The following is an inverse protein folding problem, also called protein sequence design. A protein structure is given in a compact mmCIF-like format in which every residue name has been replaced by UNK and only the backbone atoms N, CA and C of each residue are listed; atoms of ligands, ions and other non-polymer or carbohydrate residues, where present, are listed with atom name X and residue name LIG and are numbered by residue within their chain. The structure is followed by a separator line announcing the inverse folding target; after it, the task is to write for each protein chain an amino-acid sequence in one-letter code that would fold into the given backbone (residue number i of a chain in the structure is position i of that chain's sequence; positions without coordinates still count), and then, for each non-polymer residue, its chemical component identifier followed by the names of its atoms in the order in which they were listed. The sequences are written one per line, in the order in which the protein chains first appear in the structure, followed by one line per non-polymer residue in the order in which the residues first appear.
data_IF_835091143747
#
_entry.id   IF_835091143747
#
_cell.length_a   1.000
_cell.length_b   1.000
_cell.length_c   1.000
_cell.angle_alpha   90.00
_cell.angle_beta   90.00
_cell.angle_gamma   90.00
#
_symmetry.space_group_name_H-M   'P 1'
#
loop_
_entity.id
_entity.type
_entity.pdbx_description
1 polymer ?
#
# COMPACT_ATOMS: atom_id res chain seq x y z
N UNK A 1 -43.52 27.74 -65.90
CA UNK A 1 -43.18 28.00 -65.34
C UNK A 1 -44.32 28.36 -64.12
N UNK A 2 -45.11 27.63 -64.18
CA UNK A 2 -46.40 27.53 -62.78
C UNK A 2 -45.74 26.35 -61.83
N UNK A 3 -44.82 25.45 -62.25
CA UNK A 3 -44.78 24.15 -61.38
C UNK A 3 -43.84 24.13 -60.29
N UNK A 4 -43.22 25.19 -59.64
CA UNK A 4 -41.28 25.32 -59.55
C UNK A 4 -41.43 26.19 -57.93
N UNK A 5 -42.63 27.12 -57.87
CA UNK A 5 -43.56 27.80 -57.06
C UNK A 5 -43.63 26.48 -55.33
N UNK A 6 -44.46 26.16 -55.49
CA UNK A 6 -44.71 25.40 -54.68
C UNK A 6 -43.75 24.31 -53.66
N UNK A 7 -42.90 24.15 -54.83
CA UNK A 7 -41.50 22.71 -53.98
C UNK A 7 -40.11 23.70 -53.54
N UNK A 8 -40.53 25.43 -53.63
CA UNK A 8 -39.34 26.29 -53.74
C UNK A 8 -40.12 27.18 -51.94
N UNK A 9 -41.10 26.66 -51.99
CA UNK A 9 -41.81 27.35 -50.42
C UNK A 9 -41.96 26.00 -49.62
N UNK A 10 -41.78 24.85 -50.13
CA UNK A 10 -41.64 23.60 -49.17
C UNK A 10 -40.56 23.47 -48.37
N UNK A 11 -39.64 23.53 -49.93
CA UNK A 11 -37.92 23.44 -48.99
C UNK A 11 -37.82 24.95 -48.27
N UNK A 12 -38.05 26.08 -48.66
CA UNK A 12 -38.00 27.11 -47.59
C UNK A 12 -38.38 26.34 -46.00
N UNK A 13 -39.71 25.69 -45.94
CA UNK A 13 -40.63 25.44 -45.07
C UNK A 13 -39.85 24.44 -44.44
N UNK A 14 -38.99 23.53 -44.82
CA UNK A 14 -38.36 22.27 -44.39
C UNK A 14 -37.14 22.82 -44.06
N UNK A 15 -36.54 23.85 -44.76
CA UNK A 15 -35.18 24.63 -43.83
C UNK A 15 -35.41 25.96 -42.77
N UNK A 16 -36.41 25.97 -42.68
CA UNK A 16 -37.02 27.25 -41.73
C UNK A 16 -36.99 25.99 -40.30
N UNK A 17 -37.96 24.63 -40.47
CA UNK A 17 -38.26 23.59 -39.21
C UNK A 17 -36.44 23.58 -39.08
N UNK A 18 -35.72 23.09 -39.91
CA UNK A 18 -34.45 22.64 -39.74
C UNK A 18 -33.53 23.76 -38.93
N UNK A 19 -33.50 25.20 -39.26
CA UNK A 19 -33.07 26.05 -38.45
C UNK A 19 -33.49 26.29 -37.42
N UNK A 20 -35.16 26.42 -37.23
CA UNK A 20 -35.75 26.34 -35.13
C UNK A 20 -35.39 25.08 -34.74
N UNK A 21 -35.33 24.07 -35.13
CA UNK A 21 -34.79 23.11 -34.88
C UNK A 21 -33.31 22.47 -33.91
N UNK A 22 -32.51 23.93 -34.90
CA UNK A 22 -30.99 24.09 -34.30
C UNK A 22 -30.70 24.81 -33.31
N UNK A 23 -31.68 25.52 -33.02
CA UNK A 23 -31.54 26.86 -31.94
C UNK A 23 -32.42 26.01 -30.74
N UNK A 24 -32.81 24.77 -30.42
CA UNK A 24 -33.40 24.43 -29.26
C UNK A 24 -31.67 23.57 -28.57
N UNK A 25 -31.95 24.65 -27.76
CA UNK A 25 -30.64 23.76 -26.55
C UNK A 25 -31.39 22.58 -25.98
N UNK A 26 -31.23 21.18 -25.83
CA UNK A 26 -30.99 20.16 -24.44
C UNK A 26 -32.20 19.77 -24.38
N UNK A 27 -33.80 19.83 -25.37
CA UNK A 27 -34.59 18.84 -24.89
C UNK A 27 -34.64 18.43 -26.07
N UNK A 28 -34.34 16.79 -26.16
CA UNK A 28 -34.36 15.97 -27.12
C UNK A 28 -35.99 15.40 -27.13
N UNK A 29 -36.60 15.43 -26.01
CA UNK A 29 -38.19 14.93 -26.41
C UNK A 29 -39.36 16.05 -26.75
N UNK A 30 -38.86 17.40 -26.30
CA UNK A 30 -39.50 18.50 -27.16
C UNK A 30 -39.19 18.52 -28.50
N UNK A 31 -37.72 18.02 -29.09
CA UNK A 31 -37.15 18.05 -30.22
C UNK A 31 -37.79 17.14 -31.36
N UNK A 32 -37.66 15.80 -30.23
CA UNK A 32 -38.43 14.53 -31.53
C UNK A 32 -40.45 14.88 -31.86
N UNK A 33 -40.90 15.74 -30.47
CA UNK A 33 -42.23 16.43 -31.14
C UNK A 33 -42.60 17.16 -31.97
N UNK A 34 -41.49 18.00 -31.90
CA UNK A 34 -41.52 19.19 -33.27
C UNK A 34 -40.99 18.43 -34.56
N UNK A 35 -40.62 17.46 -34.66
CA UNK A 35 -40.19 16.66 -36.02
C UNK A 35 -41.26 16.41 -36.07
N UNK A 36 -41.81 15.06 -35.36
CA UNK A 36 -43.31 14.58 -35.46
C UNK A 36 -44.18 15.70 -35.97
N UNK A 37 -44.53 16.40 -35.51
CA UNK A 37 -45.71 17.49 -35.85
C UNK A 37 -45.51 17.97 -37.19
N UNK A 38 -43.86 18.57 -37.44
CA UNK A 38 -43.56 19.08 -38.73
C UNK A 38 -43.68 17.55 -39.78
N UNK A 39 -43.22 17.02 -39.54
CA UNK A 39 -43.40 15.88 -40.58
C UNK A 39 -44.63 15.37 -40.62
N UNK A 40 -45.37 15.29 -40.16
CA UNK A 40 -47.10 15.04 -40.37
C UNK A 40 -47.58 16.03 -41.16
N UNK A 41 -47.28 17.49 -40.49
CA UNK A 41 -48.17 18.84 -41.35
C UNK A 41 -47.64 18.83 -42.57
N UNK A 42 -46.16 18.56 -42.93
CA UNK A 42 -45.12 18.53 -44.60
C UNK A 42 -45.91 17.43 -45.49
N UNK A 43 -46.27 16.21 -44.54
CA UNK A 43 -46.87 15.06 -45.77
C UNK A 43 -47.86 14.91 -45.85
N UNK A 44 -49.01 15.88 -45.05
CA UNK A 44 -50.33 15.69 -44.98
C UNK A 44 -50.92 14.29 -44.64
N UNK A 45 -50.25 13.17 -43.97
CA UNK A 45 -50.33 12.31 -43.27
C UNK A 45 -50.97 11.54 -42.22
N UNK A 46 -51.65 10.91 -42.15
CA UNK A 46 -52.61 10.33 -40.52
C UNK A 46 -51.82 10.51 -39.64
N UNK A 47 -50.43 10.48 -39.78
CA UNK A 47 -50.07 10.60 -38.36
C UNK A 47 -48.18 10.04 -38.52
N UNK A 48 -47.31 10.68 -37.85
CA UNK A 48 -45.95 10.69 -37.59
C UNK A 48 -45.40 9.97 -36.44
N UNK A 49 -44.08 9.33 -36.36
CA UNK A 49 -43.90 8.94 -35.04
C UNK A 49 -42.31 8.47 -35.18
N UNK A 50 -41.87 8.68 -33.80
CA UNK A 50 -40.14 8.32 -33.70
C UNK A 50 -40.01 6.96 -33.25
N UNK A 51 -39.23 6.20 -34.05
CA UNK A 51 -39.14 4.83 -33.02
C UNK A 51 -37.57 4.56 -32.95
N UNK A 52 -37.22 4.02 -31.75
CA UNK A 52 -35.76 4.05 -31.26
C UNK A 52 -35.77 2.74 -31.10
N UNK A 53 -34.30 2.14 -30.84
CA UNK A 53 -34.16 0.62 -30.56
C UNK A 53 -33.68 0.38 -29.38
N UNK A 54 -34.35 -0.63 -28.79
CA UNK A 54 -33.76 -1.11 -27.31
C UNK A 54 -33.89 -2.55 -27.25
N UNK A 55 -32.84 -3.14 -26.90
CA UNK A 55 -32.21 -4.95 -27.46
C UNK A 55 -33.19 -5.25 -29.02
N UNK A 56 -33.93 -5.65 -28.49
CA UNK A 56 -35.04 -6.54 -29.09
C UNK A 56 -36.11 -5.53 -29.62
N UNK A 57 -36.28 -4.76 -29.49
CA UNK A 57 -37.75 -4.19 -29.40
C UNK A 57 -37.09 -2.65 -30.50
N UNK A 58 -38.49 -2.56 -31.33
CA UNK A 58 -38.83 -0.89 -31.78
C UNK A 58 -39.70 -0.17 -30.94
N UNK A 59 -38.88 0.65 -30.21
CA UNK A 59 -40.28 1.73 -28.93
C UNK A 59 -40.54 2.63 -29.47
N UNK A 60 -41.78 2.89 -29.65
CA UNK A 60 -42.50 4.20 -29.57
C UNK A 60 -42.20 5.37 -28.88
N UNK A 61 -41.15 6.24 -29.42
CA UNK A 61 -40.69 7.40 -27.77
C UNK A 61 -41.61 8.73 -28.18
N UNK A 62 -41.83 9.02 -29.56
CA UNK A 62 -42.94 10.16 -29.60
C UNK A 62 -43.58 9.67 -30.79
N UNK A 63 -44.51 10.10 -30.68
CA UNK A 63 -45.81 10.19 -31.72
C UNK A 63 -46.46 12.09 -31.77
N UNK A 64 -47.21 11.77 -33.07
CA UNK A 64 -47.61 12.73 -33.41
C UNK A 64 -49.37 12.60 -32.65
N UNK A 65 -50.22 14.02 -32.56
CA UNK A 65 -51.31 13.78 -31.60
C UNK A 65 -52.53 12.58 -31.87
N UNK A 66 -52.37 12.37 -33.56
CA UNK A 66 -53.45 11.77 -33.64
C UNK A 66 -52.70 9.72 -33.26
N UNK A 67 -52.01 10.03 -33.05
CA UNK A 67 -51.28 8.43 -32.26
C UNK A 67 -50.35 8.59 -31.34
N UNK A 68 -50.64 9.79 -30.44
CA UNK A 68 -50.31 9.82 -29.01
C UNK A 68 -50.84 8.94 -27.39
N UNK A 69 -51.67 8.33 -28.28
CA UNK A 69 -51.95 7.07 -27.01
C UNK A 69 -51.15 6.02 -27.20
N UNK A 70 -50.39 6.02 -27.76
CA UNK A 70 -49.24 4.70 -28.65
C UNK A 70 -48.10 4.82 -28.40
N UNK A 71 -47.99 5.73 -27.67
CA UNK A 71 -46.73 6.63 -27.29
C UNK A 71 -46.15 5.11 -26.14
N UNK A 72 -44.63 4.90 -25.78
CA UNK A 72 -44.28 3.21 -25.13
C UNK A 72 -45.20 1.91 -26.18
N UNK A 73 -45.53 2.30 -26.82
CA UNK A 73 -45.01 1.08 -27.92
C UNK A 73 -44.32 0.19 -27.87
N UNK A 74 -44.51 -1.31 -27.52
CA UNK A 74 -43.11 -1.90 -28.25
C UNK A 74 -43.17 -2.79 -28.96
N UNK A 75 -42.93 -2.63 -30.41
CA UNK A 75 -42.74 -3.83 -31.16
C UNK A 75 -41.93 -4.76 -31.12
N UNK A 76 -41.91 -6.22 -31.46
CA UNK A 76 -40.40 -7.06 -32.29
C UNK A 76 -39.72 -6.11 -33.20
N UNK A 77 -38.27 -5.78 -32.89
CA UNK A 77 -37.61 -5.59 -34.10
C UNK A 77 -37.64 -6.75 -35.32
N UNK A 78 -37.34 -8.18 -34.85
CA UNK A 78 -37.95 -9.09 -35.98
C UNK A 78 -39.32 -9.02 -36.46
N UNK A 79 -39.26 -8.64 -37.49
CA UNK A 79 -41.09 -9.31 -38.10
C UNK A 79 -41.69 -7.88 -38.37
N UNK A 80 -41.45 -6.43 -38.19
CA UNK A 80 -41.61 -5.56 -37.89
C UNK A 80 -41.10 -4.02 -39.25
N UNK A 81 -41.69 -3.81 -39.96
CA UNK A 81 -41.28 -3.14 -40.83
C UNK A 81 -40.47 -1.63 -40.88
N UNK A 82 -40.26 -1.40 -39.59
CA UNK A 82 -39.28 -0.07 -38.86
C UNK A 82 -38.26 -1.11 -38.34
N UNK A 83 -38.29 -2.18 -38.07
CA UNK A 83 -37.01 -3.32 -37.36
C UNK A 83 -36.10 -3.28 -38.83
N UNK A 84 -37.21 -4.09 -39.57
CA UNK A 84 -36.35 -4.31 -41.02
C UNK A 84 -35.44 -3.49 -42.09
N UNK A 85 -36.26 -1.48 -41.69
CA UNK A 85 -35.46 -0.74 -41.96
C UNK A 85 -34.39 -0.47 -41.64
N UNK A 86 -34.45 -0.48 -39.85
CA UNK A 86 -32.93 -0.30 -39.25
C UNK A 86 -32.32 -1.19 -39.49
N UNK A 87 -32.75 -2.86 -39.70
CA UNK A 87 -31.96 -4.08 -40.10
C UNK A 87 -31.04 -4.00 -41.46
N UNK A 88 -31.83 -3.53 -42.75
CA UNK A 88 -31.36 -3.06 -43.90
C UNK A 88 -30.46 -1.76 -44.27
N UNK A 89 -30.97 -1.16 -43.17
CA UNK A 89 -30.02 0.32 -43.27
C UNK A 89 -30.64 1.63 -44.64
N UNK A 90 -32.07 1.05 -45.04
CA UNK A 90 -33.04 1.47 -46.05
C UNK A 90 -33.92 2.15 -45.50
N UNK A 91 -34.53 3.05 -46.68
CA UNK A 91 -36.43 3.61 -46.31
C UNK A 91 -37.16 2.42 -46.67
N UNK A 92 -37.75 1.94 -46.02
CA UNK A 92 -38.71 1.15 -46.46
C UNK A 92 -40.13 1.64 -46.60
N UNK A 93 -41.06 0.86 -47.54
CA UNK A 93 -41.88 1.96 -48.02
C UNK A 93 -43.04 0.87 -48.05
N UNK A 94 -44.20 0.92 -47.88
CA UNK A 94 -45.26 -0.21 -47.68
C UNK A 94 -46.53 0.78 -48.09
N UNK A 95 -46.97 0.53 -49.51
CA UNK A 95 -48.09 0.79 -50.23
C UNK A 95 -49.23 0.38 -50.09
N UNK A 96 -49.76 -1.31 -49.52
CA UNK A 96 -51.12 -1.52 -48.86
C UNK A 96 -49.94 -2.65 -48.31
N UNK A 97 -51.04 -2.08 -46.65
CA UNK A 97 -50.78 -3.09 -45.49
C UNK A 97 -51.40 -4.48 -45.56
N UNK A 98 -52.52 -4.83 -46.31
CA UNK A 98 -53.10 -6.32 -46.56
C UNK A 98 -52.19 -6.76 -47.58
N UNK A 99 -51.27 -6.05 -48.49
CA UNK A 99 -50.99 -7.12 -49.59
C UNK A 99 -49.52 -7.26 -49.31
N UNK A 100 -48.44 -6.38 -47.99
CA UNK A 100 -47.03 -6.69 -47.70
C UNK A 100 -46.85 -7.71 -46.66
N UNK A 101 -46.48 -8.81 -47.09
CA UNK A 101 -45.90 -9.85 -46.04
C UNK A 101 -44.62 -9.20 -44.64
N UNK A 102 -44.27 -8.18 -45.16
CA UNK A 102 -43.21 -7.25 -44.01
C UNK A 102 -43.57 -6.54 -42.83
N UNK A 103 -45.33 -6.42 -42.71
CA UNK A 103 -45.89 -5.68 -41.87
C UNK A 103 -47.17 -7.13 -41.14
N UNK A 104 -47.14 -6.40 -39.84
CA UNK A 104 -48.26 -7.24 -39.08
C UNK A 104 -49.78 -6.52 -39.62
N UNK A 105 -50.26 -7.28 -40.36
CA UNK A 105 -51.97 -6.22 -40.51
C UNK A 105 -52.97 -6.80 -39.61
N UNK A 106 -52.50 -7.79 -38.81
CA UNK A 106 -53.76 -7.28 -37.65
C UNK A 106 -53.37 -6.10 -37.12
N UNK A 107 -52.28 -6.14 -36.55
CA UNK A 107 -51.53 -4.68 -35.47
C UNK A 107 -52.15 -3.18 -36.44
N UNK A 108 -51.94 -3.56 -37.68
CA UNK A 108 -52.19 -2.38 -39.00
C UNK A 108 -53.66 -1.72 -38.70
N UNK A 109 -54.43 -3.09 -38.75
CA UNK A 109 -55.75 -3.15 -38.97
C UNK A 109 -56.47 -2.36 -37.80
N UNK A 110 -56.01 -2.48 -36.42
CA UNK A 110 -56.31 -2.80 -35.13
C UNK A 110 -55.96 -0.83 -35.28
N UNK A 111 -55.09 -0.14 -35.45
CA UNK A 111 -54.66 1.17 -35.72
C UNK A 111 -55.16 1.50 -36.94
N UNK A 112 -56.09 1.29 -37.83
CA UNK A 112 -56.52 2.03 -39.23
C UNK A 112 -55.56 2.61 -39.94
N UNK A 113 -54.00 1.77 -40.01
CA UNK A 113 -53.01 2.27 -40.96
C UNK A 113 -53.29 1.18 -42.46
N UNK A 114 -53.21 2.03 -43.25
CA UNK A 114 -53.41 1.34 -44.47
C UNK A 114 -51.78 1.22 -45.64
N UNK A 115 -51.23 2.17 -45.38
CA UNK A 115 -49.79 2.54 -46.42
C UNK A 115 -48.67 3.02 -45.05
N UNK A 116 -47.52 2.86 -45.23
CA UNK A 116 -46.32 3.33 -44.26
C UNK A 116 -45.14 3.22 -44.89
N UNK A 117 -44.60 4.55 -44.02
CA UNK A 117 -42.83 4.79 -44.96
C UNK A 117 -41.92 4.80 -43.90
N UNK A 118 -40.98 4.06 -43.61
CA UNK A 118 -39.96 3.84 -42.28
C UNK A 118 -38.79 4.81 -42.87
N UNK A 119 -38.19 5.21 -42.27
CA UNK A 119 -37.11 6.18 -42.95
C UNK A 119 -36.14 5.64 -41.27
N UNK A 120 -35.02 5.33 -41.77
CA UNK A 120 -33.66 5.32 -40.60
C UNK A 120 -32.99 6.54 -40.03
N UNK A 121 -32.70 6.25 -38.40
CA UNK A 121 -32.33 7.15 -38.26
C UNK A 121 -30.87 7.11 -37.66
N UNK A 122 -29.93 7.85 -38.17
CA UNK A 122 -28.22 7.42 -38.04
C UNK A 122 -27.78 8.21 -36.98
N UNK A 123 -27.01 7.76 -35.89
CA UNK A 123 -26.00 8.54 -34.84
C UNK A 123 -24.90 7.85 -35.30
N UNK A 124 -23.57 8.75 -35.60
CA UNK A 124 -22.36 8.06 -35.93
C UNK A 124 -21.82 6.58 -36.98
N UNK A 125 -23.28 6.25 -37.78
CA UNK A 125 -23.21 5.44 -38.96
C UNK A 125 -23.96 4.10 -38.93
N UNK A 126 -24.32 4.31 -37.30
CA UNK A 126 -25.40 3.15 -36.30
C UNK A 126 -26.76 3.61 -36.55
N UNK A 127 -28.14 2.72 -37.27
CA UNK A 127 -28.71 2.94 -37.42
C UNK A 127 -29.94 2.68 -36.08
N UNK A 128 -30.27 3.45 -35.60
CA UNK A 128 -30.56 3.64 -34.09
C UNK A 128 -31.96 4.06 -33.61
N UNK A 129 -32.82 3.64 -34.37
CA UNK A 129 -34.56 3.60 -35.16
C UNK A 129 -34.72 3.96 -35.89
N UNK A 130 -36.09 4.60 -36.25
CA UNK A 130 -36.72 5.07 -37.70
C UNK A 130 -37.89 6.64 -37.32
N UNK A 131 -37.73 7.47 -38.38
CA UNK A 131 -39.19 8.37 -38.70
C UNK A 131 -39.54 7.74 -39.48
N UNK A 132 -40.71 7.46 -38.94
CA UNK A 132 -42.18 6.53 -40.14
C UNK A 132 -43.16 8.11 -39.95
N UNK A 133 -43.72 7.59 -41.04
CA UNK A 133 -45.49 8.31 -41.45
C UNK A 133 -46.18 7.09 -41.97
N UNK A 134 -47.48 7.27 -41.79
CA UNK A 134 -48.02 6.56 -41.60
C UNK A 134 -49.90 7.20 -42.65
N UNK A 135 -50.40 6.56 -43.25
CA UNK A 135 -51.95 6.45 -43.69
C UNK A 135 -52.89 6.04 -44.05
N UNK A 136 -54.60 6.42 -43.98
CA UNK A 136 -55.18 5.60 -43.73
C UNK A 136 -56.07 5.11 -45.05
N UNK A 137 -54.62 5.16 -46.29
CA UNK A 137 -55.38 4.98 -47.34
C UNK A 137 -53.80 4.25 -48.07
N UNK A 138 -54.61 3.39 -48.95
CA UNK A 138 -53.59 2.61 -50.03
C UNK A 138 -52.66 3.45 -50.84
N UNK A 139 -51.14 3.66 -51.16
CA UNK A 139 -50.45 4.02 -51.27
C UNK A 139 -50.84 5.60 -51.12
N UNK A 140 -51.37 5.83 -50.26
CA UNK A 140 -51.51 7.05 -49.43
C UNK A 140 -50.30 8.08 -48.75
N UNK A 141 -48.83 7.99 -49.53
CA UNK A 141 -47.81 8.56 -49.05
C UNK A 141 -47.01 9.01 -50.16
N UNK A 142 -46.64 9.60 -50.76
CA UNK A 142 -46.24 10.17 -52.10
C UNK A 142 -44.60 10.39 -52.04
N UNK A 143 -44.02 10.40 -53.08
CA UNK A 143 -42.09 9.94 -53.02
C UNK A 143 -41.42 11.55 -52.39
N UNK A 144 -42.57 12.65 -52.76
CA UNK A 144 -42.27 14.06 -52.27
C UNK A 144 -41.91 13.85 -50.41
N UNK A 145 -43.29 13.30 -49.72
CA UNK A 145 -42.93 12.95 -48.59
C UNK A 145 -41.89 11.89 -48.22
N UNK A 146 -41.58 10.82 -48.77
CA UNK A 146 -40.57 10.14 -49.11
C UNK A 146 -39.38 11.07 -48.61
N UNK A 147 -38.95 12.01 -49.36
CA UNK A 147 -38.22 12.72 -48.85
C UNK A 147 -38.17 13.95 -48.08
N UNK A 148 -38.93 14.24 -47.68
CA UNK A 148 -39.33 15.00 -46.53
C UNK A 148 -38.78 14.23 -45.38
N UNK A 149 -39.24 13.22 -44.93
CA UNK A 149 -38.87 12.39 -44.01
C UNK A 149 -37.15 12.09 -44.19
N UNK A 150 -36.83 12.00 -45.24
CA UNK A 150 -35.70 11.27 -45.44
C UNK A 150 -34.44 13.21 -44.81
N UNK A 151 -34.89 14.22 -45.05
CA UNK A 151 -34.44 14.68 -44.98
C UNK A 151 -34.68 14.87 -43.06
N UNK A 152 -35.37 15.22 -42.91
CA UNK A 152 -35.97 15.08 -41.12
C UNK A 152 -35.16 14.29 -39.99
N UNK A 153 -35.35 12.86 -40.81
CA UNK A 153 -34.53 11.92 -40.21
C UNK A 153 -33.20 12.36 -40.40
N UNK A 154 -32.05 12.83 -40.91
CA UNK A 154 -30.90 13.02 -41.14
C UNK A 154 -30.51 14.37 -39.90
N UNK A 155 -31.76 14.88 -39.49
CA UNK A 155 -31.45 16.24 -38.95
C UNK A 155 -31.77 15.97 -37.48
N UNK A 156 -32.76 14.68 -37.27
CA UNK A 156 -32.95 13.99 -35.63
C UNK A 156 -32.00 13.11 -35.83
N UNK A 157 -31.39 12.33 -36.47
CA UNK A 157 -30.14 11.69 -36.88
C UNK A 157 -28.98 12.51 -36.01
N UNK A 158 -28.42 13.75 -36.21
CA UNK A 158 -27.29 14.54 -36.03
C UNK A 158 -27.69 14.79 -34.75
N UNK A 159 -28.83 15.62 -33.82
CA UNK A 159 -29.37 15.95 -33.01
C UNK A 159 -29.05 14.87 -31.65
N UNK A 160 -29.66 13.58 -31.85
CA UNK A 160 -29.51 12.26 -31.46
C UNK A 160 -28.00 11.99 -30.80
N UNK A 161 -27.53 11.81 -31.99
CA UNK A 161 -25.85 11.46 -32.02
C UNK A 161 -25.18 12.32 -31.45
N UNK A 162 -25.21 14.04 -30.98
CA UNK A 162 -24.79 14.84 -30.15
C UNK A 162 -24.89 14.73 -28.93
N UNK A 163 -26.09 14.22 -28.51
CA UNK A 163 -26.74 14.22 -27.29
C UNK A 163 -26.30 12.83 -26.87
N UNK A 164 -26.07 11.96 -26.70
CA UNK A 164 -25.62 10.80 -26.83
C UNK A 164 -23.75 11.18 -26.36
N UNK A 165 -23.22 11.86 -27.35
CA UNK A 165 -21.66 12.01 -27.24
C UNK A 165 -21.66 13.11 -26.32
N UNK A 166 -22.60 14.06 -25.46
CA UNK A 166 -22.79 14.86 -24.70
C UNK A 166 -22.70 13.98 -23.40
N UNK A 167 -23.79 12.95 -22.74
CA UNK A 167 -24.24 12.88 -22.18
C UNK A 167 -22.88 11.73 -21.72
N UNK A 168 -22.21 10.67 -22.67
CA UNK A 168 -20.79 10.02 -22.75
C UNK A 168 -19.60 10.34 -22.33
N UNK A 169 -19.44 11.99 -22.45
CA UNK A 169 -18.47 12.75 -22.07
C UNK A 169 -18.57 13.10 -20.90
N UNK A 170 -20.05 13.37 -20.05
CA UNK A 170 -20.48 13.70 -19.17
C UNK A 170 -20.14 12.67 -17.90
N UNK A 171 -20.24 11.28 -18.29
CA UNK A 171 -20.42 10.01 -17.74
C UNK A 171 -18.68 10.30 -17.17
N UNK A 172 -17.76 10.67 -18.26
CA UNK A 172 -16.70 10.10 -18.77
C UNK A 172 -15.73 10.58 -17.53
N UNK A 173 -16.33 12.39 -17.31
CA UNK A 173 -15.68 13.17 -16.67
C UNK A 173 -16.07 12.67 -15.61
N UNK A 174 -17.55 12.83 -14.91
CA UNK A 174 -17.69 12.44 -13.65
C UNK A 174 -16.73 10.98 -12.87
N UNK A 175 -16.05 9.78 -14.01
CA UNK A 175 -15.94 8.72 -13.84
C UNK A 175 -14.98 9.41 -13.32
N UNK A 176 -13.83 9.76 -14.33
CA UNK A 176 -12.88 10.44 -13.88
C UNK A 176 -12.24 10.99 -12.74
N UNK A 177 -13.50 12.34 -12.59
CA UNK A 177 -13.28 13.17 -11.19
C UNK A 177 -13.22 12.14 -10.17
N UNK A 178 -13.87 11.01 -9.89
CA UNK A 178 -14.59 10.11 -9.23
C UNK A 178 -13.25 8.88 -8.99
N UNK A 179 -12.77 8.68 -9.58
CA UNK A 179 -11.19 7.91 -9.29
C UNK A 179 -10.20 8.29 -8.78
N UNK A 180 -10.12 9.91 -9.78
CA UNK A 180 -9.13 11.03 -8.96
C UNK A 180 -9.11 11.05 -7.56
N UNK A 181 -10.50 11.19 -7.08
CA UNK A 181 -10.82 11.76 -5.88
C UNK A 181 -10.76 10.57 -4.81
N UNK A 182 -10.74 8.87 -5.03
CA UNK A 182 -10.92 7.73 -4.87
C UNK A 182 -9.46 7.54 -4.46
N UNK A 183 -8.55 7.64 -5.96
CA UNK A 183 -6.90 7.52 -5.46
C UNK A 183 -6.28 8.95 -4.32
N UNK A 184 -6.66 9.73 -4.61
CA UNK A 184 -6.50 11.17 -3.70
C UNK A 184 -6.56 10.65 -1.98
N UNK A 185 -7.75 9.82 -1.67
CA UNK A 185 -8.58 10.11 -0.47
C UNK A 185 -7.46 8.60 0.12
N UNK A 186 -7.35 7.33 -1.25
CA UNK A 186 -6.28 6.20 -0.90
C UNK A 186 -5.28 6.86 -0.34
N UNK A 187 -4.24 8.15 -0.87
CA UNK A 187 -3.10 8.21 -0.88
C UNK A 187 -3.17 9.13 0.91
N UNK A 188 -4.22 10.07 0.81
CA UNK A 188 -4.34 10.71 2.17
C UNK A 188 -4.80 10.03 3.29
N UNK A 189 -5.22 9.23 3.42
CA UNK A 189 -5.47 7.73 4.16
C UNK A 189 -3.86 6.53 4.14
N UNK A 190 -3.61 6.45 3.52
CA UNK A 190 -2.59 5.53 4.22
C UNK A 190 -1.95 6.00 4.86
N UNK A 191 -1.63 5.19 6.60
CA UNK A 191 -0.68 5.56 7.30
C UNK A 191 0.96 6.22 6.99
N UNK A 192 0.96 5.90 5.81
CA UNK A 192 2.54 6.12 5.35
C UNK A 192 2.79 8.13 5.35
N UNK A 193 3.94 8.39 5.58
CA UNK A 193 4.58 9.71 5.37
C UNK A 193 4.59 9.56 4.03
N UNK A 194 3.53 10.55 2.96
CA UNK A 194 4.29 10.60 1.40
C UNK A 194 5.16 11.95 1.73
N UNK A 195 6.36 12.38 1.39
CA UNK A 195 6.71 13.51 0.84
C UNK A 195 7.31 13.55 -0.67
N UNK A 196 7.15 14.41 -1.76
CA UNK A 196 7.36 14.75 -3.15
C UNK A 196 8.34 15.44 -3.04
N UNK A 197 9.43 15.69 -3.46
CA UNK A 197 10.30 16.44 -3.66
C UNK A 197 10.90 16.57 -5.20
N UNK A 198 11.46 18.01 -6.51
CA UNK A 198 11.82 18.20 -7.10
C UNK A 198 13.46 17.81 -7.63
N UNK A 199 14.29 18.00 -9.19
CA UNK A 199 15.14 17.66 -8.73
C UNK A 199 16.49 18.36 -8.12
N UNK A 200 15.90 19.49 -7.84
CA UNK A 200 16.94 20.14 -6.48
C UNK A 200 16.63 20.04 -5.44
N UNK A 201 15.93 18.78 -4.86
CA UNK A 201 15.83 18.03 -3.58
C UNK A 201 14.94 19.48 -2.68
N UNK A 202 14.29 20.09 -3.50
CA UNK A 202 13.02 20.64 -2.60
C UNK A 202 11.85 20.19 -2.51
N UNK A 203 10.97 20.64 -1.56
CA UNK A 203 10.00 19.36 -1.27
C UNK A 203 8.47 19.96 -1.92
N UNK A 204 8.20 19.35 -2.62
CA UNK A 204 6.99 19.74 -3.56
C UNK A 204 5.31 19.23 -3.03
N UNK A 205 5.71 18.53 -2.01
CA UNK A 205 4.48 17.13 -1.42
C UNK A 205 4.65 17.60 0.04
N UNK A 206 3.82 17.15 0.74
CA UNK A 206 3.84 16.96 2.35
C UNK A 206 2.68 16.65 3.16
N UNK A 207 2.22 15.48 2.75
CA UNK A 207 0.99 14.71 3.33
C UNK A 207 0.96 14.82 4.66
N UNK A 208 -0.37 14.68 5.39
CA UNK A 208 -0.83 14.79 6.92
C UNK A 208 -0.09 13.82 7.35
N UNK A 209 0.32 12.72 7.33
CA UNK A 209 1.22 11.78 7.67
C UNK A 209 2.55 11.84 8.04
N UNK A 210 3.51 13.11 7.09
CA UNK A 210 4.60 13.68 7.03
C UNK A 210 4.60 14.48 8.07
N UNK A 211 3.29 15.09 8.05
CA UNK A 211 3.32 16.27 9.71
C UNK A 211 3.52 15.37 10.96
N UNK A 212 2.56 14.33 11.22
CA UNK A 212 2.90 13.44 12.64
C UNK A 212 4.21 12.82 12.49
N UNK A 213 4.81 12.47 11.53
CA UNK A 213 6.17 11.55 11.68
C UNK A 213 6.90 12.74 11.38
N UNK A 214 7.32 13.70 11.41
CA UNK A 214 8.83 14.49 11.24
C UNK A 214 8.32 15.84 12.04
N UNK A 215 6.97 16.01 12.80
CA UNK A 215 6.61 17.34 13.32
C UNK A 215 6.57 19.05 12.57
N UNK A 216 7.00 18.55 11.43
CA UNK A 216 7.32 20.02 10.08
C UNK A 216 5.64 19.86 9.69
N UNK A 217 5.22 21.06 9.63
CA UNK A 217 3.65 21.42 9.22
C UNK A 217 3.80 21.74 8.03
N UNK A 218 2.88 20.88 6.97
CA UNK A 218 3.06 21.39 5.40
C UNK A 218 3.53 22.83 4.71
N UNK A 219 3.25 23.82 5.69
CA UNK A 219 3.10 25.38 5.36
C UNK A 219 4.75 25.62 5.37
N UNK A 220 5.30 24.75 6.22
CA UNK A 220 6.59 24.82 6.56
C UNK A 220 7.72 24.08 5.90
N UNK A 221 7.32 23.37 5.92
CA UNK A 221 8.11 22.04 4.73
C UNK A 221 8.09 22.39 3.43
N UNK A 222 7.21 22.76 2.84
CA UNK A 222 6.55 23.12 1.17
C UNK A 222 8.11 23.91 0.76
N UNK A 223 8.44 24.08 -0.16
CA UNK A 223 9.79 24.66 -1.01
C UNK A 223 10.98 24.76 0.40
N UNK A 224 11.16 23.69 1.05
CA UNK A 224 12.39 23.88 1.79
C UNK A 224 13.26 22.35 1.20
N UNK A 225 14.47 22.43 1.15
CA UNK A 225 15.38 21.52 0.98
C UNK A 225 14.97 20.10 1.98
N UNK A 226 14.35 18.95 1.30
CA UNK A 226 14.36 17.73 2.12
C UNK A 226 14.96 17.66 2.91
N UNK A 227 16.64 17.62 2.78
CA UNK A 227 18.16 17.13 3.46
C UNK A 227 17.91 18.55 5.06
N UNK A 228 17.41 19.27 4.79
CA UNK A 228 17.05 20.24 5.46
C UNK A 228 16.31 19.87 7.03
N UNK A 229 15.22 19.35 6.48
CA UNK A 229 14.11 19.23 7.32
C UNK A 229 14.15 17.28 7.89
N UNK A 230 14.52 16.36 7.66
CA UNK A 230 14.31 15.41 7.92
C UNK A 230 15.80 14.23 7.68
N UNK A 231 16.53 14.82 7.23
CA UNK A 231 17.86 14.18 6.87
C UNK A 231 19.40 14.46 8.06
N UNK A 232 19.35 13.47 8.87
CA UNK A 232 20.18 13.67 9.53
C UNK A 232 21.68 14.43 9.30
N UNK A 233 21.98 15.29 9.80
CA UNK A 233 23.68 16.23 9.11
C UNK A 233 24.42 15.35 8.72
N UNK A 234 24.85 14.31 9.54
CA UNK A 234 25.98 13.76 9.01
C UNK A 234 26.02 12.77 7.39
N UNK A 235 24.61 12.72 7.52
CA UNK A 235 24.11 12.17 6.06
C UNK A 235 23.92 13.09 4.53
N UNK A 236 23.58 14.28 4.77
CA UNK A 236 23.20 15.57 3.77
C UNK A 236 23.90 15.41 2.45
N UNK A 237 25.43 15.53 2.92
CA UNK A 237 26.17 15.61 1.69
C UNK A 237 26.27 14.55 1.20
N UNK A 238 26.30 13.35 1.22
CA UNK A 238 25.57 11.68 0.66
C UNK A 238 24.41 11.71 0.46
N UNK A 239 23.13 12.46 1.09
CA UNK A 239 21.81 12.04 0.45
C UNK A 239 21.94 13.32 -0.83
N UNK A 240 21.98 14.27 -1.20
CA UNK A 240 22.58 15.38 -1.80
C UNK A 240 23.13 15.18 -3.22
N UNK A 241 24.22 14.21 -3.15
CA UNK A 241 25.31 14.00 -3.95
C UNK A 241 24.88 12.72 -4.89
N UNK A 242 23.70 11.72 -3.89
CA UNK A 242 23.03 10.45 -4.42
C UNK A 242 21.95 11.19 -5.29
N UNK A 243 21.20 11.83 -5.38
CA UNK A 243 20.76 12.71 -6.40
C UNK A 243 20.92 13.36 -7.39
N UNK A 244 22.19 14.26 -7.32
CA UNK A 244 22.97 14.48 -8.74
C UNK A 244 23.60 13.56 -9.19
N UNK A 245 24.14 12.45 -8.81
CA UNK A 245 24.69 10.75 -9.47
C UNK A 245 23.84 10.46 -10.12
N UNK A 246 22.09 10.61 -9.76
CA UNK A 246 20.49 9.40 -10.19
C UNK A 246 20.52 10.54 -11.50
N UNK A 247 20.33 11.68 -11.29
CA UNK A 247 20.35 12.64 -12.64
C UNK A 247 20.99 12.16 -14.07
N UNK A 248 22.19 12.24 -13.39
CA UNK A 248 23.41 12.03 -14.47
C UNK A 248 23.59 10.75 -15.25
N UNK A 249 22.82 9.39 -14.37
CA UNK A 249 22.88 8.63 -15.09
C UNK A 249 21.50 8.00 -16.01
N UNK A 250 20.62 9.42 -16.13
CA UNK A 250 18.95 9.34 -16.99
C UNK A 250 18.48 8.53 -16.23
N UNK A 251 18.20 7.82 -15.21
CA UNK A 251 17.13 7.91 -14.34
C UNK A 251 16.14 6.70 -14.80
N UNK A 252 16.12 5.50 -14.38
CA UNK A 252 14.82 4.71 -13.88
C UNK A 252 15.30 3.48 -12.42
N UNK A 253 15.07 4.40 -11.73
CA UNK A 253 15.66 3.37 -10.19
C UNK A 253 14.55 3.38 -9.15
N UNK A 254 13.71 2.68 -8.89
CA UNK A 254 12.78 2.52 -7.85
C UNK A 254 13.38 1.62 -6.90
N UNK A 255 13.57 2.37 -6.01
CA UNK A 255 14.16 1.69 -4.50
C UNK A 255 12.58 1.26 -3.72
N UNK A 256 12.60 0.04 -3.38
CA UNK A 256 11.87 -0.70 -2.47
C UNK A 256 12.38 -1.05 -1.48
N UNK A 257 11.72 -0.66 0.07
CA UNK A 257 12.08 -0.88 1.14
C UNK A 257 13.59 -0.76 1.77
N UNK A 258 14.04 0.55 1.97
CA UNK A 258 15.16 0.41 2.61
C UNK A 258 15.26 1.04 4.36
N UNK A 259 15.58 0.77 4.93
CA UNK A 259 15.86 1.29 6.45
C UNK A 259 17.02 2.31 6.21
N UNK A 260 16.52 3.54 7.19
CA UNK A 260 17.27 4.55 6.67
C UNK A 260 16.99 5.24 8.14
N UNK A 261 18.25 5.94 8.67
CA UNK A 261 18.06 7.18 9.66
C UNK A 261 17.17 8.62 9.48
N UNK A 262 16.30 8.76 10.24
CA UNK A 262 15.81 10.20 9.62
C UNK A 262 16.30 11.08 10.80
N UNK A 263 15.72 12.48 11.11
CA UNK A 263 15.46 13.34 11.99
C UNK A 263 13.95 13.85 12.53
N UNK A 264 13.28 14.24 13.42
CA UNK A 264 12.27 14.83 13.79
C UNK A 264 12.54 16.13 13.78
N UNK A 265 11.74 16.70 13.56
CA UNK A 265 11.62 18.86 13.67
C UNK A 265 12.71 19.09 14.84
N UNK A 266 12.59 18.84 16.14
CA UNK A 266 13.05 18.76 17.30
C UNK A 266 14.58 18.13 17.75
N UNK A 267 15.23 17.57 16.60
CA UNK A 267 16.53 16.94 16.76
C UNK A 267 16.19 15.08 17.29
N UNK A 268 15.60 14.95 17.59
CA UNK A 268 15.65 13.34 17.48
C UNK A 268 15.52 12.63 16.70
N UNK A 269 16.34 11.28 16.89
CA UNK A 269 16.97 10.18 15.69
C UNK A 269 15.99 9.10 15.74
N UNK A 270 15.09 9.02 14.51
CA UNK A 270 14.08 8.04 14.22
C UNK A 270 14.83 7.04 13.30
N UNK A 271 14.01 5.87 13.17
CA UNK A 271 13.80 4.72 11.72
C UNK A 271 13.28 4.97 11.05
N UNK A 272 13.50 5.13 10.14
CA UNK A 272 12.47 4.80 8.71
C UNK A 272 12.63 3.98 8.18
N UNK A 273 11.73 3.11 7.18
CA UNK A 273 11.18 2.63 6.21
C UNK A 273 11.24 3.34 5.17
N UNK A 274 11.39 3.61 3.72
CA UNK A 274 11.59 4.76 2.83
C UNK A 274 11.35 3.43 1.52
N UNK A 275 10.36 3.76 0.69
CA UNK A 275 10.02 3.09 -0.53
C UNK A 275 10.11 4.39 -1.64
N UNK A 276 10.66 4.74 -2.56
CA UNK A 276 10.80 5.66 -3.53
C UNK A 276 10.86 5.76 -4.92
N UNK A 277 9.94 6.49 -5.60
CA UNK A 277 10.07 6.45 -7.04
C UNK A 277 10.78 8.09 -7.89
N UNK A 278 10.87 7.68 -8.38
CA UNK A 278 11.39 8.78 -9.43
C UNK A 278 10.75 9.14 -11.09
N UNK A 279 10.10 9.86 -11.00
CA UNK A 279 9.48 9.68 -12.59
C UNK A 279 9.79 11.05 -13.29
N UNK A 280 9.66 11.43 -14.60
CA UNK A 280 9.36 12.62 -15.53
C UNK A 280 7.84 12.78 -15.73
N UNK A 281 8.11 14.20 -14.85
CA UNK A 281 6.57 14.65 -15.27
C UNK A 281 6.94 16.37 -15.90
N UNK A 282 6.31 16.76 -17.03
CA UNK A 282 6.09 17.40 -18.30
C UNK A 282 7.89 17.72 -18.40
N UNK A 283 8.57 17.28 -18.30
CA UNK A 283 9.72 17.21 -18.91
C UNK A 283 10.50 17.37 -17.28
N UNK A 284 10.38 17.92 -16.59
CA UNK A 284 11.07 17.63 -15.42
C UNK A 284 10.81 16.46 -13.60
N UNK A 285 12.35 16.51 -13.46
CA UNK A 285 12.19 15.21 -12.83
C UNK A 285 11.52 15.11 -11.11
N UNK A 286 10.48 14.64 -10.88
CA UNK A 286 10.06 14.77 -9.81
C UNK A 286 10.58 13.25 -9.00
N UNK A 287 10.35 13.16 -7.38
CA UNK A 287 10.40 12.05 -6.51
C UNK A 287 9.59 11.72 -5.91
N UNK A 288 9.12 10.65 -5.28
CA UNK A 288 8.19 10.37 -4.33
C UNK A 288 8.13 9.39 -3.72
N UNK A 289 8.77 9.80 -1.93
CA UNK A 289 8.96 8.98 -1.21
C UNK A 289 7.94 8.65 -0.09
N UNK A 290 8.00 7.01 0.27
CA UNK A 290 7.03 6.62 0.92
C UNK A 290 7.71 6.31 2.62
N UNK A 291 7.21 6.98 3.56
CA UNK A 291 8.12 6.46 4.84
C UNK A 291 6.87 6.19 5.97
N UNK A 292 7.59 5.05 6.53
CA UNK A 292 6.82 4.46 7.77
C UNK A 292 7.81 4.32 8.80
N UNK A 293 7.52 5.25 9.77
CA UNK A 293 8.24 4.80 11.27
C UNK A 293 8.49 3.36 11.86
N UNK A 294 9.87 3.08 12.14
CA UNK A 294 10.12 2.11 12.57
C UNK A 294 10.56 1.68 13.42
N UNK A 295 10.97 2.78 14.56
CA UNK A 295 11.80 3.55 15.41
C UNK A 295 11.11 2.18 17.15
N UNK A 296 10.10 2.26 16.72
CA UNK A 296 9.37 1.15 17.81
C UNK A 296 9.55 -0.38 17.60
N UNK A 297 9.26 -0.85 16.22
CA UNK A 297 9.95 -2.20 16.05
C UNK A 297 11.36 -2.54 16.46
N UNK A 298 12.59 -1.43 16.27
CA UNK A 298 14.22 -1.55 15.94
C UNK A 298 13.94 -1.28 17.64
N UNK A 299 13.43 -0.65 18.33
CA UNK A 299 13.47 -0.71 19.99
C UNK A 299 13.19 -2.19 20.22
N UNK A 300 12.19 -2.84 20.22
CA UNK A 300 11.39 -4.04 20.41
C UNK A 300 12.44 -5.15 20.17
N UNK A 301 13.04 -5.02 18.55
CA UNK A 301 14.11 -5.81 18.14
C UNK A 301 15.30 -5.88 19.12
N UNK A 302 15.48 -4.50 19.48
CA UNK A 302 16.62 -4.24 20.05
C UNK A 302 16.74 -5.35 21.88
N UNK A 303 15.65 -4.72 22.55
CA UNK A 303 15.49 -5.18 23.69
C UNK A 303 15.25 -6.44 23.79
N UNK A 304 14.42 -7.66 22.54
CA UNK A 304 14.25 -8.91 22.27
C UNK A 304 15.74 -9.20 22.07
N UNK A 305 16.69 -8.45 21.73
CA UNK A 305 17.75 -9.41 21.39
C UNK A 305 18.76 -8.72 22.95
N UNK A 306 18.95 -7.87 23.57
CA UNK A 306 19.30 -7.94 24.47
C UNK A 306 18.62 -9.16 25.94
N UNK A 307 16.96 -8.94 25.84
CA UNK A 307 17.04 -10.49 26.88
C UNK A 307 17.11 -11.94 25.94
N UNK A 308 17.34 -12.36 24.79
CA UNK A 308 17.93 -13.19 24.65
C UNK A 308 19.26 -13.43 25.23
N UNK A 309 20.03 -12.39 25.17
CA UNK A 309 21.39 -12.82 25.41
C UNK A 309 22.30 -12.62 26.69
N UNK A 310 21.45 -11.72 27.34
CA UNK A 310 21.72 -10.96 28.69
C UNK A 310 20.67 -11.53 30.25
N UNK A 311 21.65 -11.45 31.48
CA UNK A 311 21.11 -11.42 32.61
C UNK A 311 19.92 -10.41 32.90
N UNK A 312 18.59 -10.15 32.63
CA UNK A 312 18.06 -9.39 32.91
C UNK A 312 18.39 -8.36 34.52
N UNK A 313 18.34 -8.71 35.49
CA UNK A 313 19.04 -7.71 36.48
C UNK A 313 20.69 -8.01 36.50
N UNK A 314 21.35 -8.25 35.89
CA UNK A 314 22.93 -7.81 36.00
C UNK A 314 23.39 -7.39 34.74
N UNK A 315 22.63 -7.59 33.67
CA UNK A 315 23.34 -7.16 32.16
C UNK A 315 24.48 -7.81 31.79
N UNK A 316 25.14 -8.67 32.54
CA UNK A 316 26.38 -9.99 31.85
C UNK A 316 25.65 -10.59 30.94
N UNK A 317 26.19 -11.23 30.36
CA UNK A 317 25.37 -12.73 29.47
C UNK A 317 24.75 -13.82 30.09
N UNK A 318 23.70 -14.05 29.59
CA UNK A 318 23.26 -14.70 30.59
C UNK A 318 23.95 -16.17 29.86
N UNK A 319 22.86 -17.23 30.17
CA UNK A 319 23.39 -18.97 30.10
C UNK A 319 23.89 -19.46 28.89
N UNK A 320 22.98 -19.28 27.78
CA UNK A 320 22.61 -19.41 26.88
C UNK A 320 24.09 -18.66 25.78
N UNK A 321 23.72 -17.73 26.40
CA UNK A 321 25.02 -16.87 25.59
C UNK A 321 26.27 -16.71 25.96
N UNK A 322 26.64 -17.13 27.48
CA UNK A 322 28.21 -17.96 27.79
C UNK A 322 27.94 -19.18 27.35
N UNK A 323 27.29 -19.92 26.99
CA UNK A 323 28.35 -20.81 26.51
C UNK A 323 28.15 -21.03 25.42
N UNK A 324 27.40 -20.44 24.25
CA UNK A 324 27.85 -19.59 23.11
C UNK A 324 29.50 -19.27 22.57
N UNK A 325 29.75 -18.53 23.52
CA UNK A 325 31.01 -17.59 24.23
C UNK A 325 32.21 -18.34 23.83
N UNK A 326 31.37 -19.44 25.20
CA UNK A 326 32.97 -20.16 25.65
C UNK A 326 32.63 -21.68 24.40
N UNK A 327 31.76 -21.69 23.52
CA UNK A 327 32.18 -22.64 21.98
C UNK A 327 33.11 -21.89 21.30
N UNK A 328 32.83 -20.65 21.15
CA UNK A 328 34.18 -19.60 20.64
C UNK A 328 34.86 -19.98 21.05
N UNK A 329 35.54 -19.46 22.36
CA UNK A 329 36.68 -19.75 22.82
C UNK A 329 37.61 -21.16 22.55
N UNK A 330 36.39 -21.76 22.62
CA UNK A 330 36.88 -23.93 22.46
C UNK A 330 37.01 -24.00 20.74
N UNK A 331 36.57 -23.19 20.28
CA UNK A 331 37.31 -23.21 18.58
C UNK A 331 38.08 -22.47 18.20
N UNK A 332 38.50 -21.65 18.96
CA UNK A 332 39.88 -20.58 19.11
C UNK A 332 41.19 -21.70 19.12
N UNK A 333 41.23 -22.31 20.49
CA UNK A 333 42.24 -22.88 21.40
C UNK A 333 42.50 -24.19 20.19
N UNK A 334 41.06 -24.70 19.74
CA UNK A 334 41.43 -25.62 18.30
C UNK A 334 42.27 -25.27 17.38
N UNK A 335 42.21 -24.36 16.45
CA UNK A 335 42.12 -23.56 15.75
C UNK A 335 44.09 -23.06 15.42
N UNK A 336 44.13 -22.58 16.65
CA UNK A 336 44.58 -21.60 16.55
C UNK A 336 45.92 -21.38 18.31
N UNK A 337 45.58 -22.61 18.96
CA UNK A 337 46.07 -22.73 20.21
C UNK A 337 46.17 -21.64 21.62
N UNK A 338 45.21 -20.97 21.17
CA UNK A 338 44.67 -19.88 22.19
C UNK A 338 44.22 -20.46 23.24
N UNK A 339 45.08 -20.70 24.00
CA UNK A 339 44.19 -20.96 25.63
C UNK A 339 43.30 -20.17 26.65
N UNK A 340 42.51 -20.93 26.97
CA UNK A 340 41.31 -20.45 27.50
C UNK A 340 41.00 -21.08 28.61
N UNK A 341 40.44 -20.20 30.15
CA UNK A 341 40.51 -20.70 31.40
C UNK A 341 39.09 -20.27 31.41
N UNK A 342 38.03 -21.11 32.41
CA UNK A 342 37.05 -20.92 32.57
C UNK A 342 36.69 -20.75 34.76
N UNK A 343 36.55 -19.72 34.93
CA UNK A 343 36.21 -19.46 36.52
C UNK A 343 34.68 -19.72 36.48
N UNK A 344 34.55 -20.84 37.45
CA UNK A 344 32.88 -20.99 38.45
C UNK A 344 32.80 -20.01 39.41
N UNK A 345 32.00 -19.48 39.88
CA UNK A 345 31.96 -18.61 41.02
C UNK A 345 30.38 -18.98 41.03
N UNK A 346 30.23 -18.94 42.49
CA UNK A 346 29.02 -19.10 43.68
C UNK A 346 28.94 -18.27 44.90
N UNK A 347 27.97 -17.29 45.01
CA UNK A 347 28.05 -16.54 46.31
C UNK A 347 28.32 -17.18 47.57
N UNK A 348 28.62 -17.51 48.50
CA UNK A 348 29.06 -17.86 49.98
C UNK A 348 28.01 -16.68 50.98
N UNK A 349 27.04 -17.22 51.30
CA UNK A 349 26.20 -16.38 52.20
C UNK A 349 24.92 -15.51 51.33
N UNK A 350 25.05 -15.80 50.45
CA UNK A 350 23.70 -14.79 49.76
C UNK A 350 22.13 -15.29 50.04
N UNK A 351 21.82 -16.30 50.56
CA UNK A 351 20.56 -16.64 50.95
C UNK A 351 20.35 -15.60 52.62
N UNK A 352 21.56 -15.73 53.77
CA UNK A 352 21.58 -15.44 54.75
C UNK A 352 21.49 -14.03 54.28
N UNK A 353 22.04 -12.90 53.30
CA UNK A 353 21.65 -12.21 53.35
C UNK A 353 19.95 -11.13 52.84
N UNK A 354 19.86 -12.38 51.87
CA UNK A 354 18.39 -12.13 51.58
C UNK A 354 17.92 -12.23 52.80
N UNK A 355 17.61 -13.51 53.73
CA UNK A 355 16.84 -13.63 54.92
C UNK A 355 17.07 -12.39 55.90
N UNK A 356 18.41 -11.89 56.10
CA UNK A 356 18.65 -10.71 56.86
C UNK A 356 17.69 -9.76 56.29
N UNK A 357 18.27 -9.42 55.35
CA UNK A 357 17.91 -8.10 54.92
C UNK A 357 17.20 -7.44 53.63
N UNK A 358 16.41 -8.50 52.98
CA UNK A 358 15.32 -8.62 51.81
C UNK A 358 15.70 -8.73 50.91
N UNK A 359 14.97 -9.25 49.61
CA UNK A 359 15.11 -9.52 48.63
C UNK A 359 15.92 -8.83 47.44
N UNK A 360 15.39 -7.37 47.72
CA UNK A 360 16.17 -6.09 47.28
C UNK A 360 17.52 -5.88 47.86
N UNK A 361 17.70 -6.48 48.60
CA UNK A 361 19.25 -6.07 49.25
C UNK A 361 20.43 -7.43 48.49
N UNK A 362 19.32 -8.27 48.09
CA UNK A 362 20.19 -9.62 47.22
C UNK A 362 20.21 -8.92 45.76
N UNK A 363 19.24 -8.77 45.12
CA UNK A 363 19.32 -7.96 44.42
C UNK A 363 20.71 -7.05 43.77
N UNK A 364 20.35 -5.81 44.62
CA UNK A 364 21.04 -4.82 44.33
C UNK A 364 22.86 -5.59 44.69
N UNK A 365 23.34 -6.37 45.89
CA UNK A 365 24.15 -7.40 45.77
C UNK A 365 24.58 -7.98 44.56
N UNK A 366 23.66 -8.40 43.47
CA UNK A 366 23.81 -9.27 42.46
C UNK A 366 24.51 -8.35 41.40
N UNK A 367 24.45 -7.21 41.66
CA UNK A 367 24.29 -6.11 40.25
C UNK A 367 25.50 -5.73 40.86
N UNK A 368 26.40 -5.31 42.72
CA UNK A 368 27.29 -4.63 42.79
C UNK A 368 28.27 -5.87 42.13
N UNK A 369 27.99 -7.56 42.68
CA UNK A 369 29.04 -8.22 42.35
C UNK A 369 29.30 -8.71 40.81
N UNK A 370 27.96 -8.02 39.69
CA UNK A 370 28.52 -8.21 38.50
C UNK A 370 29.14 -6.88 37.94
N UNK A 371 28.94 -5.45 38.44
CA UNK A 371 30.02 -4.97 38.13
C UNK A 371 31.21 -4.83 38.58
N UNK A 372 31.10 -5.15 39.85
CA UNK A 372 32.62 -5.45 40.61
C UNK A 372 33.78 -6.82 39.23
N UNK A 373 32.77 -7.73 38.79
CA UNK A 373 33.24 -8.75 37.82
C UNK A 373 33.73 -8.05 36.64
N UNK A 374 32.88 -7.34 35.78
CA UNK A 374 32.71 -6.46 34.86
C UNK A 374 33.51 -5.97 35.11
N UNK A 375 34.74 -4.89 35.61
CA UNK A 375 35.75 -4.24 35.83
C UNK A 375 37.08 -4.73 36.32
N UNK A 376 36.97 -6.23 36.74
CA UNK A 376 37.88 -6.58 37.27
C UNK A 376 38.73 -7.53 36.04
N UNK A 377 38.06 -8.04 34.75
CA UNK A 377 38.39 -8.43 33.70
C UNK A 377 38.99 -7.54 32.48
N UNK A 378 39.39 -8.38 32.13
CA UNK A 378 40.31 -7.68 30.35
C UNK A 378 39.14 -7.41 29.44
N UNK A 379 39.37 -6.49 28.43
CA UNK A 379 38.20 -6.30 27.24
C UNK A 379 38.25 -7.52 26.33
N UNK A 380 38.85 -8.56 26.43
CA UNK A 380 38.75 -9.82 25.58
C UNK A 380 37.79 -11.10 26.51
N UNK A 381 37.99 -10.99 27.62
CA UNK A 381 37.46 -11.60 28.88
C UNK A 381 35.72 -11.77 28.76
N UNK A 382 34.97 -12.91 29.14
CA UNK A 382 33.67 -13.02 28.81
C UNK A 382 33.20 -12.93 30.00
N UNK A 383 32.08 -12.52 30.70
CA UNK A 383 31.64 -12.16 32.06
C UNK A 383 29.84 -12.37 31.58
N UNK A 384 29.58 -14.11 32.38
CA UNK A 384 28.04 -14.18 32.65
C UNK A 384 27.42 -14.76 34.23
N UNK A 385 26.33 -14.76 34.01
CA UNK A 385 25.48 -15.12 35.30
C UNK A 385 24.51 -16.05 34.81
N UNK A 386 24.73 -17.62 35.12
CA UNK A 386 24.35 -18.96 34.80
C UNK A 386 22.99 -18.61 35.20
N UNK A 387 22.20 -18.05 36.96
CA UNK A 387 20.86 -18.42 37.68
C UNK A 387 21.39 -17.91 38.49
N UNK A 388 20.17 -17.47 39.48
CA UNK A 388 20.25 -17.67 40.97
C UNK A 388 21.75 -16.54 41.46
N UNK A 389 22.66 -17.19 42.60
CA UNK A 389 23.51 -16.53 43.01
C UNK A 389 25.14 -16.90 41.98
N UNK A 390 24.90 -17.78 40.85
CA UNK A 390 26.20 -18.12 40.29
C UNK A 390 26.69 -17.10 38.82
N UNK A 391 28.11 -17.06 39.14
CA UNK A 391 28.56 -16.48 37.80
C UNK A 391 29.55 -17.00 37.36
N UNK A 392 30.19 -16.75 36.35
CA UNK A 392 31.24 -17.03 35.54
C UNK A 392 31.87 -16.07 34.72
N UNK A 393 33.24 -16.76 34.51
CA UNK A 393 33.93 -15.62 33.49
C UNK A 393 35.42 -16.69 33.11
N UNK A 394 35.03 -16.60 31.96
CA UNK A 394 35.87 -16.61 30.53
C UNK A 394 37.13 -16.02 30.14
N UNK A 395 38.10 -16.34 30.84
CA UNK A 395 39.50 -15.75 30.58
C UNK A 395 40.19 -16.37 29.54
N UNK A 396 39.91 -15.65 28.06
CA UNK A 396 40.71 -15.33 26.69
C UNK A 396 42.01 -15.50 26.86
N UNK A 397 43.26 -16.19 26.30
CA UNK A 397 44.51 -16.25 26.08
C UNK A 397 45.26 -16.70 27.41
N UNK A 398 44.14 -17.17 28.43
CA UNK A 398 44.77 -18.14 29.79
C UNK A 398 45.34 -19.26 30.19
N UNK A 399 45.99 -19.98 29.89
CA UNK A 399 46.58 -21.24 29.72
C UNK A 399 47.46 -21.81 30.85
N UNK A 400 47.59 -20.89 31.88
CA UNK A 400 48.91 -21.57 32.96
C UNK A 400 47.89 -21.37 34.43
N UNK A 401 47.77 -21.69 35.21
CA UNK A 401 47.63 -22.25 36.20
C UNK A 401 47.81 -21.62 37.42
N UNK A 402 49.05 -21.08 37.13
CA UNK A 402 49.62 -19.83 38.24
C UNK A 402 48.54 -18.53 38.32
N UNK A 403 48.63 -18.27 36.70
CA UNK A 403 47.84 -16.90 36.36
C UNK A 403 46.10 -16.93 36.56
N UNK A 404 45.86 -18.28 35.96
CA UNK A 404 44.05 -18.85 36.88
C UNK A 404 44.40 -18.63 37.82
N UNK A 405 44.79 -18.98 38.70
CA UNK A 405 44.15 -19.14 40.02
C UNK A 405 44.49 -17.19 40.65
N UNK A 406 45.65 -16.36 40.19
CA UNK A 406 45.77 -15.12 40.31
C UNK A 406 44.51 -14.45 39.68
N UNK A 407 44.39 -15.01 38.77
CA UNK A 407 42.62 -14.04 38.38
C UNK A 407 41.44 -14.64 39.22
N UNK A 408 41.34 -15.71 39.80
CA UNK A 408 40.57 -16.26 40.99
C UNK A 408 40.89 -15.78 42.17
N UNK A 409 41.83 -15.31 42.41
CA UNK A 409 41.90 -14.76 43.69
C UNK A 409 41.55 -12.97 44.05
N UNK A 410 42.19 -12.30 42.39
CA UNK A 410 41.72 -11.05 41.86
C UNK A 410 39.62 -10.83 42.12
N UNK A 411 39.29 -11.86 41.49
CA UNK A 411 37.67 -12.23 42.02
C UNK A 411 37.38 -12.30 42.68
N UNK A 412 38.07 -13.18 43.79
CA UNK A 412 37.42 -13.86 45.21
C UNK A 412 37.21 -11.87 46.26
N UNK A 413 38.57 -11.16 45.73
CA UNK A 413 38.83 -9.77 46.61
C UNK A 413 37.56 -9.00 45.82
N UNK A 414 37.71 -9.16 44.33
CA UNK A 414 36.83 -8.00 44.06
C UNK A 414 35.12 -8.09 44.51
N UNK A 415 34.42 -9.35 44.49
CA UNK A 415 33.31 -9.96 45.13
C UNK A 415 33.18 -9.56 46.47
N UNK A 416 34.85 -9.75 47.28
CA UNK A 416 34.15 -9.43 48.87
C UNK A 416 33.98 -7.99 49.15
N UNK A 417 34.72 -7.47 48.45
CA UNK A 417 34.59 -5.70 48.17
C UNK A 417 33.52 -4.99 47.55
N UNK A 418 32.94 -5.30 46.66
CA UNK A 418 31.76 -4.98 46.12
C UNK A 418 30.23 -4.44 46.83
N UNK A 419 30.40 -5.67 47.57
CA UNK A 419 29.18 -5.54 49.40
C UNK A 419 29.75 -5.31 50.31
N UNK A 420 30.71 -4.00 50.62
CA UNK A 420 30.89 -4.20 52.23
C UNK A 420 30.04 -4.26 52.89
N UNK A 421 30.50 -5.17 54.40
CA UNK A 421 30.00 -5.24 55.96
C UNK A 421 28.76 -5.96 55.64
N UNK A 422 28.58 -6.71 53.90
CA UNK A 422 27.65 -8.03 53.88
C UNK A 422 28.01 -9.41 54.36
N UNK A 423 29.47 -9.73 54.61
CA UNK A 423 29.68 -10.65 55.24
C UNK A 423 29.75 -11.95 53.95
N UNK A 424 29.66 -11.18 52.57
CA UNK A 424 29.29 -11.86 50.94
C UNK A 424 30.55 -12.22 50.50
N UNK A 425 31.40 -13.77 50.43
CA UNK A 425 31.79 -13.71 49.94
C UNK A 425 31.55 -14.81 48.50
N UNK A 426 33.02 -15.24 47.85
CA UNK A 426 32.48 -16.53 47.21
C UNK A 426 33.18 -17.61 46.83
N UNK A 427 32.85 -18.97 46.59
CA UNK A 427 33.56 -19.92 46.13
C UNK A 427 33.92 -20.42 44.51
N UNK A 428 35.41 -20.20 44.40
CA UNK A 428 35.66 -19.87 42.43
C UNK A 428 36.35 -21.84 42.39
N UNK A 429 35.70 -22.40 41.39
CA UNK A 429 35.58 -23.12 40.94
C UNK A 429 36.99 -22.76 39.46
N UNK A 430 37.77 -23.89 39.46
CA UNK A 430 39.13 -22.86 38.34
C UNK A 430 39.32 -24.19 36.99
N UNK A 431 39.20 -24.08 35.34
CA UNK A 431 38.83 -25.12 34.62
C UNK A 431 39.87 -24.54 33.72
N UNK A 432 40.97 -25.16 33.03
CA UNK A 432 41.76 -24.44 32.05
C UNK A 432 41.14 -25.67 30.40
N UNK A 433 40.65 -24.93 29.70
CA UNK A 433 40.50 -25.37 28.46
C UNK A 433 41.20 -26.17 27.81
N UNK A 434 40.51 -27.55 27.17
CA UNK A 434 41.64 -28.75 26.16
C UNK A 434 41.00 -28.64 25.18
N UNK A 435 41.96 -28.71 24.05
CA UNK A 435 41.28 -28.68 23.16
C UNK A 435 40.66 -30.69 22.71
N UNK A 436 39.14 -29.87 21.85
CA UNK A 436 38.05 -30.89 21.48
C UNK A 436 37.10 -31.42 22.60
N UNK A 437 37.45 -30.04 23.25
CA UNK A 437 36.25 -30.26 24.32
C UNK A 437 35.29 -29.29 24.50
N UNK A 438 33.83 -29.66 24.66
CA UNK A 438 32.83 -28.79 24.75
C UNK A 438 32.50 -27.76 25.84
N UNK A 439 31.73 -26.60 25.69
CA UNK A 439 31.48 -25.48 26.57
C UNK A 439 30.71 -26.32 27.53
N UNK A 440 29.77 -27.45 27.33
CA UNK A 440 28.89 -27.62 28.90
C UNK A 440 30.16 -29.09 29.64
N UNK A 441 31.30 -29.35 28.97
CA UNK A 441 32.32 -30.15 29.78
C UNK A 441 33.13 -29.36 30.43
N UNK A 442 33.34 -28.30 29.96
CA UNK A 442 34.38 -26.94 30.77
C UNK A 442 33.50 -26.85 31.89
N UNK A 443 32.67 -25.96 31.63
CA UNK A 443 31.54 -25.11 32.36
C UNK A 443 31.28 -26.61 33.92
N UNK A 444 31.06 -27.63 33.64
CA UNK A 444 30.79 -28.92 34.45
C UNK A 444 31.90 -28.88 34.88
N UNK A 445 33.17 -29.21 34.59
CA UNK A 445 34.57 -29.22 35.38
C UNK A 445 34.38 -27.73 36.53
N UNK A 446 34.73 -26.98 35.96
CA UNK A 446 34.48 -25.68 36.67
C UNK A 446 33.76 -25.45 37.75
N UNK A 447 32.85 -26.15 37.41
CA UNK A 447 31.68 -26.63 38.62
C UNK A 447 31.57 -27.41 39.55
N UNK A 448 32.54 -28.78 39.53
CA UNK A 448 33.01 -29.49 40.31
C UNK A 448 34.19 -29.18 41.00
N UNK A 449 34.69 -28.17 40.68
CA UNK A 449 36.06 -27.56 41.54
C UNK A 449 35.36 -25.78 42.54
N UNK A 450 34.46 -25.65 41.79
CA UNK A 450 33.90 -24.94 43.24
C UNK A 450 32.84 -25.75 44.21
N UNK A 451 32.45 -26.39 43.42
CA UNK A 451 32.05 -27.20 45.01
C UNK A 451 32.92 -28.42 45.58
N UNK A 452 33.98 -28.22 45.42
CA UNK A 452 35.03 -28.51 46.00
C UNK A 452 35.72 -27.69 46.97
N UNK A 453 35.79 -26.14 46.47
CA UNK A 453 35.98 -25.02 47.57
C UNK A 453 34.71 -24.86 48.28
N UNK A 454 33.90 -24.71 48.15
CA UNK A 454 32.92 -24.63 49.04
C UNK A 454 33.19 -25.92 50.17
N UNK A 455 33.42 -26.98 49.85
CA UNK A 455 33.80 -28.12 51.01
C UNK A 455 34.84 -27.74 52.16
N UNK A 456 35.91 -26.84 51.60
CA UNK A 456 37.22 -26.52 52.12
C UNK A 456 36.54 -25.30 52.82
N UNK A 457 35.85 -25.10 53.21
CA UNK A 457 35.40 -23.81 54.18
C UNK A 457 34.54 -22.67 53.64
N UNK A 458 34.55 -22.83 51.96
CA UNK A 458 33.95 -21.65 51.59
C UNK A 458 35.03 -20.69 51.35
N UNK A 459 34.35 -19.53 50.41
CA UNK A 459 35.54 -18.42 50.54
C UNK A 459 36.60 -18.66 49.65
N UNK A 460 36.95 -19.54 49.33
CA UNK A 460 37.68 -20.25 48.39
C UNK A 460 38.18 -20.48 47.33
N UNK A 461 39.38 -21.14 46.82
CA UNK A 461 38.89 -21.47 45.63
C UNK A 461 39.49 -23.10 45.13
N UNK A 462 39.01 -23.43 43.94
CA UNK A 462 39.81 -24.88 43.46
C UNK A 462 39.79 -25.33 41.77
N UNK A 463 40.88 -26.00 41.95
CA UNK A 463 41.28 -26.11 40.42
C UNK A 463 40.91 -27.40 40.08
N UNK A 464 39.97 -28.00 38.89
CA UNK A 464 39.64 -29.04 38.55
C UNK A 464 40.75 -29.60 37.84
N UNK A 465 41.17 -30.79 38.21
CA UNK A 465 42.41 -32.03 37.84
C UNK A 465 43.35 -32.17 39.32
N UNK A 466 43.05 -31.35 40.51
CA UNK A 466 44.50 -31.45 41.44
C UNK A 466 43.92 -32.41 42.34
N UNK A 467 44.76 -33.22 43.19
CA UNK A 467 44.16 -34.31 44.23
C UNK A 467 43.81 -33.63 45.38
N UNK A 468 42.75 -33.62 46.13
CA UNK A 468 42.45 -33.23 47.17
C UNK A 468 43.44 -33.28 48.21
N UNK A 469 43.96 -32.60 49.22
CA UNK A 469 45.16 -32.85 50.32
C UNK A 469 44.49 -33.85 50.86
N UNK A 470 44.52 -34.83 51.21
CA UNK A 470 44.64 -35.74 52.27
C UNK A 470 44.42 -34.66 53.82
N UNK A 471 43.64 -34.56 54.72
CA UNK A 471 43.48 -33.47 55.74
C UNK A 471 44.56 -34.28 56.67
N UNK A 472 44.95 -33.10 57.02
CA UNK A 472 46.23 -32.73 58.16
C UNK A 472 44.94 -33.31 59.40
N UNK A 473 45.00 -33.90 59.66
CA UNK A 473 44.34 -34.64 60.99
C UNK A 473 45.31 -34.58 62.24
N UNK A 474 45.55 -33.50 62.71
CA UNK A 474 46.30 -33.70 64.21
C UNK A 474 45.22 -33.56 64.75
#
# INVERSE_FOLDING_TARGET
MASAIPQLDRLLSIIQAQSQLSDAELDLDAFMQRVVDSVQALTDSAGAVVELVEGDAMVYRCASASFAAHAGLRLRRGGSLSGLSVAQRAILRCDDTEQDPRVDREACRRIGIRSMVCTPLFCGGEAVGVLKVMAQAPHGIDDMAVQTLELMAATLGGALGRQLAYEQRLQMAAQLHMSEARLRAMLLHANDAIVSMDAAGVVTEWNPAAERLFGWRADEALGQPLSALIIPPALRQAHDGGIARFLARGGALRASRLELPAVHRDGQPMSIELSWSGAQVGGAWEFTGFMHDISERKRLEAALSTLALQDPLTGLLNRRAFTDATDKALHHLDRHGTPAALLFLDLDGFKRLNDTRGHQAGDDALVAVAQALRGGVRKNDVVGRLGGDEFVVLADGLGDAAQARAMAQKVLQAVREAVPGSGLSCSVGIALARPRQSATELLQQADQAMYGAKQRGRGGMAMHGEAQPAGAGA
#
